data_IF_934524757855
#
_entry.id   IF_934524757855
#
_cell.length_a   1.000
_cell.length_b   1.000
_cell.length_c   1.000
_cell.angle_alpha   90.00
_cell.angle_beta   90.00
_cell.angle_gamma   90.00
#
_symmetry.space_group_name_H-M   'P 1'
#
loop_
_entity.id
_entity.type
_entity.pdbx_description
1 polymer ?
#
# COMPACT_ATOMS: atom_id res chain seq x y z
N UNK A 1 -39.50 -6.92 -3.65
CA UNK A 1 -39.03 -7.34 -3.57
C UNK A 1 -38.08 -7.64 -4.54
N UNK A 2 -37.60 -6.73 -5.65
CA UNK A 2 -36.93 -7.18 -6.76
C UNK A 2 -35.61 -6.80 -6.70
N UNK A 3 -35.07 -8.60 -6.78
CA UNK A 3 -33.55 -8.83 -6.86
C UNK A 3 -32.73 -8.34 -8.59
N UNK A 4 -32.40 -7.32 -8.36
CA UNK A 4 -31.76 -7.48 -10.15
C UNK A 4 -29.43 -7.45 -9.65
N UNK A 5 -29.75 -8.21 -10.65
CA UNK A 5 -28.33 -8.68 -10.85
C UNK A 5 -27.44 -9.58 -10.22
N UNK A 6 -27.49 -10.73 -10.19
CA UNK A 6 -26.50 -11.84 -10.30
C UNK A 6 -25.36 -12.09 -10.94
N UNK A 7 -24.05 -11.55 -10.69
CA UNK A 7 -22.94 -11.87 -11.58
C UNK A 7 -22.29 -13.72 -11.70
N UNK A 8 -23.07 -14.39 -11.98
CA UNK A 8 -23.13 -15.64 -12.00
C UNK A 8 -21.81 -16.18 -12.95
N UNK A 9 -20.50 -16.11 -12.34
CA UNK A 9 -18.89 -16.78 -12.91
C UNK A 9 -19.54 -18.55 -13.20
N UNK A 10 -19.99 -18.54 -14.05
CA UNK A 10 -19.92 -20.59 -14.37
C UNK A 10 -18.66 -20.89 -14.28
N UNK A 11 -17.78 -21.41 -13.96
CA UNK A 11 -16.60 -22.37 -14.17
C UNK A 11 -17.10 -23.40 -14.67
N UNK A 12 -16.34 -24.25 -16.01
CA UNK A 12 -16.70 -25.62 -16.28
C UNK A 12 -17.00 -26.17 -15.48
N UNK A 13 -17.52 -27.20 -15.58
CA UNK A 13 -18.06 -28.56 -14.08
C UNK A 13 -16.92 -29.61 -14.08
N UNK A 14 -15.95 -29.41 -13.13
CA UNK A 14 -15.06 -30.28 -13.24
C UNK A 14 -15.40 -30.88 -12.17
N UNK A 15 -15.78 -31.56 -11.56
CA UNK A 15 -16.06 -32.75 -10.29
C UNK A 15 -15.94 -31.91 -8.95
N UNK A 16 -16.95 -31.17 -8.81
CA UNK A 16 -17.26 -30.34 -7.43
C UNK A 16 -18.23 -31.38 -6.68
N UNK A 17 -17.15 -31.83 -5.00
CA UNK A 17 -17.87 -32.70 -4.47
C UNK A 17 -18.61 -31.79 -3.49
N UNK A 18 -19.67 -32.44 -2.99
CA UNK A 18 -20.99 -31.46 -3.22
C UNK A 18 -21.30 -30.65 -1.46
N UNK A 19 -20.17 -31.40 -0.62
CA UNK A 19 -19.95 -30.54 0.69
C UNK A 19 -18.94 -29.66 1.30
N UNK A 20 -18.13 -29.18 0.27
CA UNK A 20 -16.97 -27.81 0.40
C UNK A 20 -17.90 -26.99 0.66
N UNK A 21 -18.05 -26.25 1.76
CA UNK A 21 -18.31 -24.92 2.05
C UNK A 21 -17.10 -23.71 1.51
N UNK A 22 -17.33 -22.18 1.74
CA UNK A 22 -16.35 -21.18 1.30
C UNK A 22 -15.58 -21.29 2.86
N UNK A 23 -14.45 -21.61 3.18
CA UNK A 23 -13.97 -21.33 4.30
C UNK A 23 -12.38 -19.81 4.16
N UNK A 24 -12.65 -18.73 4.82
CA UNK A 24 -12.16 -17.87 4.85
C UNK A 24 -10.86 -17.56 5.76
N UNK A 25 -9.84 -17.50 5.22
CA UNK A 25 -8.75 -17.55 6.35
C UNK A 25 -8.27 -16.47 6.91
N UNK A 26 -8.15 -15.32 5.67
CA UNK A 26 -7.61 -14.16 5.70
C UNK A 26 -8.66 -13.31 4.91
N UNK A 27 -8.41 -12.12 5.66
CA UNK A 27 -9.17 -10.99 5.15
C UNK A 27 -8.05 -9.49 4.62
N UNK A 28 -7.59 -9.24 3.68
CA UNK A 28 -6.52 -8.20 3.86
C UNK A 28 -7.43 -6.74 2.99
N UNK A 29 -7.23 -5.58 2.70
CA UNK A 29 -7.67 -4.50 2.16
C UNK A 29 -6.30 -3.40 1.83
N UNK A 30 -6.80 -3.16 0.40
CA UNK A 30 -5.66 -2.36 -0.15
C UNK A 30 -6.84 -0.85 -0.75
N UNK A 31 -6.62 0.27 -0.29
CA UNK A 31 -6.54 1.58 -0.61
C UNK A 31 -6.11 2.14 -1.80
N UNK A 32 -6.36 2.18 -2.97
CA UNK A 32 -6.16 2.72 -4.26
C UNK A 32 -6.44 3.80 -4.50
N UNK A 33 -5.66 5.04 -5.22
CA UNK A 33 -6.38 6.04 -5.80
C UNK A 33 -7.61 5.86 -6.41
N UNK A 34 -7.83 5.10 -7.71
CA UNK A 34 -8.77 4.50 -7.96
C UNK A 34 -9.84 3.63 -7.60
N UNK A 35 -9.57 2.39 -6.48
CA UNK A 35 -10.42 1.32 -5.99
C UNK A 35 -10.08 1.24 -4.78
N UNK A 36 -10.96 0.82 -4.01
CA UNK A 36 -10.54 -0.21 -3.01
C UNK A 36 -10.56 -1.77 -3.07
N UNK A 37 -9.43 -2.52 -3.07
CA UNK A 37 -9.23 -3.98 -3.26
C UNK A 37 -9.41 -4.65 -1.81
N UNK A 38 -10.12 -5.52 -1.70
CA UNK A 38 -10.27 -6.60 -0.66
C UNK A 38 -10.01 -7.82 -1.21
N UNK A 39 -9.16 -8.44 -0.50
CA UNK A 39 -8.70 -9.89 -0.44
C UNK A 39 -9.41 -10.85 0.33
N UNK A 40 -10.19 -11.79 0.56
CA UNK A 40 -10.28 -13.09 1.01
C UNK A 40 -9.14 -13.86 0.66
N UNK A 41 -8.85 -14.45 1.89
CA UNK A 41 -7.85 -15.59 1.35
C UNK A 41 -8.21 -17.06 2.01
N UNK A 42 -9.07 -17.79 0.91
CA UNK A 42 -9.49 -18.74 0.91
C UNK A 42 -8.76 -20.37 1.31
N UNK A 43 -9.44 -21.19 1.72
CA UNK A 43 -8.28 -22.70 2.66
C UNK A 43 -8.48 -23.17 0.97
N UNK A 44 -9.49 -23.51 0.05
CA UNK A 44 -9.31 -23.84 -1.36
C UNK A 44 -10.53 -23.44 -2.01
N UNK A 45 -10.68 -23.02 -3.57
CA UNK A 45 -11.58 -22.52 -4.09
C UNK A 45 -12.79 -23.54 -4.25
N UNK A 46 -14.11 -22.50 -4.08
CA UNK A 46 -15.17 -22.96 -3.65
C UNK A 46 -16.35 -21.72 -4.51
N UNK A 47 -17.22 -21.97 -4.97
CA UNK A 47 -18.29 -21.08 -5.36
C UNK A 47 -18.75 -20.18 -4.68
N UNK A 48 -18.71 -18.72 -4.74
CA UNK A 48 -19.54 -18.06 -3.79
C UNK A 48 -20.48 -17.17 -4.72
N UNK A 49 -21.36 -16.29 -3.97
CA UNK A 49 -22.06 -15.08 -4.22
C UNK A 49 -21.46 -14.20 -4.12
N UNK A 50 -21.49 -13.02 -4.58
CA UNK A 50 -21.36 -11.33 -4.64
C UNK A 50 -22.62 -10.71 -4.93
N UNK A 51 -23.71 -10.32 -4.03
CA UNK A 51 -24.63 -9.64 -4.69
C UNK A 51 -24.72 -7.74 -3.68
N UNK A 52 -25.49 -7.22 -4.51
CA UNK A 52 -25.37 -5.98 -3.86
C UNK A 52 -26.87 -5.56 -3.06
N UNK A 53 -27.05 -4.99 -2.38
CA UNK A 53 -28.21 -4.28 -1.91
C UNK A 53 -29.24 -3.28 -2.42
N UNK A 54 -30.04 -3.37 -2.64
CA UNK A 54 -31.00 -2.37 -3.36
C UNK A 54 -30.62 -1.14 -3.29
N UNK A 55 -30.17 -0.11 -2.18
CA UNK A 55 -29.49 0.97 -2.22
C UNK A 55 -28.27 1.55 -2.68
N UNK A 56 -27.66 0.53 -2.74
CA UNK A 56 -26.27 0.08 -3.73
C UNK A 56 -25.34 0.59 -2.69
N UNK A 57 -25.62 0.65 -1.01
CA UNK A 57 -24.31 0.80 -0.32
C UNK A 57 -23.36 0.00 0.48
N UNK A 58 -24.55 -1.60 -0.14
CA UNK A 58 -23.39 -2.58 0.52
C UNK A 58 -23.52 -3.79 -0.02
N UNK A 59 -22.51 -4.79 -0.23
CA UNK A 59 -22.16 -6.01 -0.64
C UNK A 59 -22.58 -6.85 0.42
N UNK A 60 -22.78 -7.89 0.10
CA UNK A 60 -22.99 -9.28 0.37
C UNK A 60 -22.15 -10.44 -0.78
N UNK A 61 -21.13 -10.80 0.38
CA UNK A 61 -20.32 -11.90 0.44
C UNK A 61 -20.32 -13.01 0.57
N UNK A 62 -20.74 -14.79 0.19
CA UNK A 62 -21.24 -15.75 1.26
C UNK A 62 -20.82 -17.10 0.44
N UNK A 63 -20.87 -17.82 0.94
CA UNK A 63 -20.84 -19.38 0.12
C UNK A 63 -21.87 -19.19 -0.94
N UNK A 64 -21.73 -19.90 -2.26
CA UNK A 64 -22.73 -19.76 -3.28
C UNK A 64 -23.61 -21.54 -3.02
N UNK A 65 -23.11 -22.42 -2.11
CA UNK A 65 -23.77 -23.90 -1.48
C UNK A 65 -22.58 -23.99 -0.33
N UNK A 66 -23.51 -24.78 0.48
CA UNK A 66 -22.47 -25.06 1.98
C UNK A 66 -22.54 -23.69 3.03
N UNK A 67 -21.59 -24.60 3.79
CA UNK A 67 -21.36 -23.43 4.83
C UNK A 67 -20.43 -22.92 4.68
N UNK A 68 -20.57 -21.53 5.47
CA UNK A 68 -19.55 -20.18 4.93
C UNK A 68 -18.79 -19.94 6.72
N UNK A 69 -17.44 -20.38 6.27
CA UNK A 69 -16.65 -20.12 7.82
C UNK A 69 -15.74 -19.11 7.74
N UNK A 70 -15.63 -18.05 8.69
CA UNK A 70 -14.76 -16.78 8.33
C UNK A 70 -13.72 -17.25 9.60
N UNK A 71 -12.78 -17.54 9.54
CA UNK A 71 -11.49 -17.71 10.69
C UNK A 71 -10.59 -16.41 10.81
N UNK A 72 -10.96 -15.48 10.09
CA UNK A 72 -10.05 -14.56 9.91
C UNK A 72 -10.43 -13.22 11.01
N UNK A 73 -10.02 -12.01 11.73
CA UNK A 73 -10.26 -11.10 11.79
C UNK A 73 -10.42 -10.00 10.62
N UNK A 74 -11.93 -9.44 10.68
CA UNK A 74 -11.79 -8.42 9.86
C UNK A 74 -11.38 -7.04 9.84
N UNK A 75 -10.99 -6.72 8.94
CA UNK A 75 -10.19 -5.17 9.26
C UNK A 75 -10.68 -4.22 9.37
N UNK A 76 -10.62 -2.98 9.89
CA UNK A 76 -11.07 -1.79 9.98
C UNK A 76 -10.89 -1.07 8.32
N UNK A 77 -12.17 -1.43 7.79
CA UNK A 77 -11.72 0.07 6.89
C UNK A 77 -12.61 1.07 6.68
N UNK A 78 -11.81 2.28 6.44
CA UNK A 78 -12.62 3.46 6.45
C UNK A 78 -11.65 4.18 5.51
N UNK A 79 -11.67 4.24 3.90
CA UNK A 79 -10.83 4.90 3.05
C UNK A 79 -11.47 5.79 2.05
N UNK A 80 -12.67 5.97 2.07
CA UNK A 80 -13.72 6.89 1.46
C UNK A 80 -14.22 6.00 0.52
N UNK A 81 -14.45 4.58 0.18
CA UNK A 81 -15.18 3.86 -0.73
C UNK A 81 -15.82 2.78 0.15
N UNK A 82 -15.10 2.11 1.23
CA UNK A 82 -15.41 1.71 2.25
C UNK A 82 -15.55 2.00 3.54
N UNK A 83 -16.46 1.51 3.67
CA UNK A 83 -17.01 2.71 5.51
C UNK A 83 -17.08 1.85 6.55
N UNK A 84 -17.16 0.27 6.28
CA UNK A 84 -16.78 -1.04 7.36
C UNK A 84 -16.90 -2.53 6.84
N UNK A 85 -16.57 -3.07 7.03
CA UNK A 85 -17.06 -4.75 7.04
C UNK A 85 -17.36 -5.33 7.95
N UNK A 86 -17.93 -6.33 8.41
CA UNK A 86 -18.46 -7.16 9.23
C UNK A 86 -19.67 -8.42 8.85
N UNK A 87 -19.56 -9.41 9.97
CA UNK A 87 -20.25 -10.53 9.68
C UNK A 87 -21.65 -10.30 10.07
N UNK A 88 -22.67 -10.87 9.50
CA UNK A 88 -23.91 -11.42 9.65
C UNK A 88 -24.39 -12.68 9.54
N UNK A 89 -25.43 -13.20 10.50
CA UNK A 89 -26.02 -14.07 10.02
C UNK A 89 -27.30 -13.85 9.07
N UNK A 90 -27.74 -14.33 7.94
CA UNK A 90 -28.70 -13.71 7.13
C UNK A 90 -29.48 -15.22 6.42
N UNK A 91 -30.58 -15.61 7.22
CA UNK A 91 -31.49 -16.67 6.92
C UNK A 91 -30.68 -18.13 6.86
N UNK A 92 -30.08 -17.52 7.80
CA UNK A 92 -29.48 -19.08 8.63
C UNK A 92 -27.91 -19.28 7.97
N UNK A 93 -27.43 -18.11 7.30
CA UNK A 93 -26.04 -18.38 6.48
C UNK A 93 -25.05 -17.28 7.15
N UNK A 94 -24.25 -17.35 7.09
CA UNK A 94 -23.20 -16.25 7.74
C UNK A 94 -22.70 -15.46 6.33
N UNK A 95 -22.92 -14.26 6.49
CA UNK A 95 -22.25 -13.40 5.22
C UNK A 95 -21.23 -12.77 5.74
N UNK A 96 -20.77 -11.92 4.98
CA UNK A 96 -20.03 -10.48 5.16
C UNK A 96 -20.23 -9.75 4.62
N UNK A 97 -20.66 -8.26 5.07
CA UNK A 97 -20.89 -7.23 4.63
C UNK A 97 -20.31 -6.21 4.91
N UNK A 98 -20.19 -5.86 3.26
CA UNK A 98 -19.43 -4.90 2.97
C UNK A 98 -19.92 -3.07 3.15
N UNK A 99 -19.89 -2.53 3.56
CA UNK A 99 -20.78 -1.27 3.62
C UNK A 99 -19.50 0.12 2.70
N UNK A 100 -20.27 1.08 1.90
CA UNK A 100 -19.87 1.14 0.95
C UNK A 100 -20.26 3.22 0.97
N UNK A 101 -19.32 3.87 1.41
CA UNK A 101 -19.62 5.03 0.90
C UNK A 101 -20.73 5.89 -0.10
N UNK A 102 -20.51 5.17 -0.82
CA UNK A 102 -21.18 5.57 -1.82
C UNK A 102 -22.12 4.70 -2.67
N UNK A 103 -23.62 4.66 -3.01
CA UNK A 103 -24.33 3.46 -4.12
C UNK A 103 -23.40 4.13 -5.53
N UNK A 104 -23.51 2.66 -6.02
CA UNK A 104 -23.50 2.77 -7.74
C UNK A 104 -21.79 2.63 -7.70
N UNK A 105 -20.59 2.74 -7.07
CA UNK A 105 -19.63 2.35 -7.49
C UNK A 105 -19.16 0.90 -8.26
N UNK A 106 -18.67 0.84 -9.38
CA UNK A 106 -18.22 -0.47 -10.21
C UNK A 106 -17.99 -1.49 -8.93
N UNK A 107 -18.06 -3.11 -9.05
CA UNK A 107 -17.20 -3.65 -8.41
C UNK A 107 -17.01 -4.94 -9.42
N UNK A 108 -15.20 -5.54 -9.34
CA UNK A 108 -14.83 -5.91 -10.11
C UNK A 108 -14.69 -7.22 -9.45
N UNK A 109 -14.67 -8.60 -9.31
CA UNK A 109 -14.59 -9.80 -9.13
C UNK A 109 -13.76 -11.12 -9.28
N UNK A 110 -12.71 -11.10 -9.04
CA UNK A 110 -12.08 -12.44 -9.64
C UNK A 110 -11.53 -12.99 -8.39
N UNK A 111 -10.73 -14.47 -8.91
CA UNK A 111 -10.45 -15.54 -8.47
C UNK A 111 -8.97 -16.05 -8.31
N UNK A 112 -7.84 -16.05 -7.72
CA UNK A 112 -6.67 -16.13 -7.99
C UNK A 112 -6.49 -17.61 -6.85
N UNK A 113 -5.57 -18.41 -7.89
CA UNK A 113 -4.80 -19.51 -7.51
C UNK A 113 -3.69 -19.55 -6.90
N UNK A 114 -3.27 -20.47 -5.89
CA UNK A 114 -2.12 -20.99 -5.38
C UNK A 114 -1.16 -19.61 -4.91
N UNK A 115 -1.64 -19.16 -3.83
CA UNK A 115 -3.10 -19.89 -3.00
C UNK A 115 -4.01 -18.93 -3.19
N UNK A 116 -5.49 -20.24 -2.91
CA UNK A 116 -6.60 -19.45 -3.29
C UNK A 116 -7.12 -18.46 -3.18
N UNK A 117 -7.46 -17.21 -3.49
CA UNK A 117 -8.09 -16.01 -3.07
C UNK A 117 -9.37 -15.48 -3.78
N UNK A 118 -10.08 -14.83 -3.64
CA UNK A 118 -11.27 -13.92 -3.92
C UNK A 118 -10.56 -12.66 -3.69
N UNK A 119 -10.97 -11.76 -4.55
CA UNK A 119 -10.46 -10.60 -4.68
C UNK A 119 -11.47 -9.44 -5.15
N UNK A 120 -11.73 -8.34 -4.53
CA UNK A 120 -12.92 -7.61 -4.65
C UNK A 120 -12.56 -6.38 -5.25
N UNK A 121 -12.66 -5.39 -6.45
CA UNK A 121 -11.83 -4.73 -6.46
C UNK A 121 -13.82 -3.35 -6.56
N UNK A 122 -13.39 -2.26 -5.92
CA UNK A 122 -13.92 -1.79 -5.70
C UNK A 122 -13.99 0.08 -5.90
N UNK A 123 -14.83 -0.03 -7.37
CA UNK A 123 -13.94 1.31 -7.88
C UNK A 123 -14.51 2.48 -6.91
N UNK A 124 -13.62 3.43 -6.75
CA UNK A 124 -14.14 5.20 -6.09
C UNK A 124 -14.81 5.65 -7.36
N UNK A 125 -16.16 5.47 -6.98
CA UNK A 125 -16.99 6.61 -7.39
C UNK A 125 -16.83 7.72 -7.87
N UNK A 126 -16.78 8.38 -9.06
CA UNK A 126 -16.78 9.67 -9.54
C UNK A 126 -17.38 10.68 -8.43
N UNK A 127 -16.63 11.36 -7.29
CA UNK A 127 -16.61 12.11 -6.38
C UNK A 127 -17.81 12.93 -6.73
N UNK A 128 -18.97 12.79 -5.98
CA UNK A 128 -20.19 13.52 -6.14
C UNK A 128 -19.41 14.94 -6.33
N UNK A 129 -19.34 15.95 -7.13
CA UNK A 129 -18.77 17.15 -7.35
C UNK A 129 -20.65 17.60 -6.71
N UNK A 130 -21.01 17.59 -5.69
CA UNK A 130 -21.41 18.37 -5.05
C UNK A 130 -21.08 19.19 -3.80
N UNK A 131 -20.32 20.01 -4.33
CA UNK A 131 -20.13 21.44 -4.14
C UNK A 131 -19.13 22.16 -4.70
N UNK A 132 -19.17 22.01 -5.63
CA UNK A 132 -18.05 23.55 -5.92
C UNK A 132 -19.18 24.66 -6.95
N UNK A 133 -19.13 25.67 -6.27
CA UNK A 133 -19.91 26.89 -6.90
C UNK A 133 -18.76 26.98 -8.36
N UNK A 134 -20.11 26.88 -9.60
CA UNK A 134 -19.99 27.38 -10.55
C UNK A 134 -18.63 28.00 -10.89
N UNK A 135 -17.49 27.71 -11.60
CA UNK A 135 -16.17 28.47 -11.86
C UNK A 135 -16.85 29.01 -12.98
N UNK A 136 -16.27 30.57 -13.13
CA UNK A 136 -16.37 31.44 -14.24
C UNK A 136 -15.51 30.64 -15.39
N UNK A 137 -15.65 31.27 -16.76
CA UNK A 137 -14.47 30.51 -17.53
C UNK A 137 -13.26 30.87 -17.54
N UNK A 138 -12.20 30.03 -18.37
CA UNK A 138 -10.76 30.38 -18.15
C UNK A 138 -10.37 31.96 -18.71
N UNK A 139 -10.13 32.68 -17.76
CA UNK A 139 -9.30 33.60 -18.06
C UNK A 139 -7.79 33.50 -17.45
N UNK A 140 -6.93 33.85 -18.50
CA UNK A 140 -5.60 33.55 -18.35
C UNK A 140 -4.48 33.70 -17.10
N UNK A 141 -3.65 32.93 -17.07
CA UNK A 141 -3.20 32.04 -16.08
C UNK A 141 -2.28 33.30 -15.07
N UNK A 142 -3.36 33.95 -14.40
CA UNK A 142 -2.36 34.53 -12.97
C UNK A 142 -1.77 33.21 -11.89
N UNK A 143 -0.90 33.07 -11.31
CA UNK A 143 0.18 32.48 -10.98
C UNK A 143 -1.08 32.61 -9.49
N UNK A 144 -1.98 31.48 -9.18
CA UNK A 144 -2.55 31.56 -7.46
C UNK A 144 -1.26 30.31 -7.58
N UNK A 145 -0.48 30.88 -5.72
CA UNK A 145 0.19 29.85 -5.39
C UNK A 145 -0.66 29.35 -4.64
N UNK A 146 -0.49 27.60 -4.83
CA UNK A 146 -0.77 26.43 -4.78
C UNK A 146 -0.39 26.08 -3.28
N UNK A 147 -1.53 26.48 -2.21
CA UNK A 147 -0.82 26.19 -0.76
C UNK A 147 -1.31 25.42 -0.14
N UNK A 148 -1.62 23.76 -1.63
CA UNK A 148 -1.80 22.08 -0.90
C UNK A 148 -0.81 21.90 -0.17
N UNK A 149 -0.64 21.64 1.23
CA UNK A 149 0.60 20.64 2.39
C UNK A 149 0.79 19.94 1.24
N UNK A 150 2.25 19.39 1.17
CA UNK A 150 2.81 18.54 0.76
C UNK A 150 2.83 17.46 1.66
N UNK A 151 2.07 15.70 1.13
CA UNK A 151 2.06 15.04 2.32
C UNK A 151 2.91 13.62 2.14
N UNK A 152 3.86 13.84 2.54
CA UNK A 152 4.84 12.59 3.02
C UNK A 152 4.51 11.84 3.69
N UNK A 153 4.79 10.63 3.37
CA UNK A 153 4.72 9.31 3.89
C UNK A 153 6.10 9.04 4.28
N UNK A 154 6.42 8.50 5.75
CA UNK A 154 7.33 7.65 6.30
C UNK A 154 7.24 6.32 6.79
N UNK A 155 7.42 5.91 5.98
CA UNK A 155 7.30 3.66 6.37
C UNK A 155 8.79 3.51 7.27
N UNK A 156 8.47 3.21 8.61
CA UNK A 156 9.16 2.37 9.22
C UNK A 156 9.29 1.34 9.33
N UNK A 157 10.40 0.54 8.55
CA UNK A 157 10.36 -0.89 8.44
C UNK A 157 10.28 -2.07 9.10
N UNK A 158 10.17 -2.91 9.68
CA UNK A 158 9.49 -3.61 10.52
C UNK A 158 8.33 -3.40 11.29
N UNK A 159 8.64 -4.13 12.06
CA UNK A 159 7.85 -4.03 13.48
C UNK A 159 7.16 -5.28 14.52
N UNK A 160 6.62 -5.04 15.37
CA UNK A 160 6.23 -6.33 15.50
C UNK A 160 7.18 -7.48 16.02
N UNK A 161 6.42 -8.83 15.28
CA UNK A 161 7.39 -10.26 15.27
C UNK A 161 8.70 -9.97 14.42
N UNK A 162 8.56 -8.89 13.58
CA UNK A 162 9.59 -8.83 12.50
C UNK A 162 10.55 -7.95 13.22
N UNK A 163 11.52 -8.23 13.53
CA UNK A 163 12.57 -7.17 14.10
C UNK A 163 13.54 -6.50 13.28
N UNK A 164 13.58 -7.32 11.87
CA UNK A 164 14.56 -6.75 10.97
C UNK A 164 16.21 -7.59 11.51
N UNK A 165 17.18 -6.91 11.40
CA UNK A 165 18.60 -6.73 11.77
C UNK A 165 18.63 -6.77 13.16
N UNK A 166 19.39 -7.73 13.98
CA UNK A 166 19.42 -7.08 15.02
C UNK A 166 20.40 -7.42 15.31
N UNK A 167 21.53 -6.05 16.10
CA UNK A 167 22.53 -6.19 16.00
C UNK A 167 23.10 -5.61 18.12
N UNK A 168 24.38 -5.22 18.36
CA UNK A 168 24.41 -5.06 19.74
C UNK A 168 23.81 -3.52 20.32
N UNK A 169 23.52 -2.87 19.18
CA UNK A 169 22.69 -1.54 19.20
C UNK A 169 21.03 -1.56 19.28
N UNK A 170 21.05 -2.79 18.84
CA UNK A 170 19.17 -2.99 19.06
C UNK A 170 18.68 -3.32 17.85
N UNK A 171 17.69 -3.91 18.13
CA UNK A 171 16.32 -3.96 16.94
C UNK A 171 16.25 -3.11 15.95
N UNK A 172 16.75 -3.24 14.32
CA UNK A 172 16.60 -2.38 13.51
C UNK A 172 14.81 -2.35 13.03
N UNK A 173 13.93 -2.71 13.74
CA UNK A 173 12.26 -2.26 13.87
C UNK A 173 12.72 -1.23 14.88
N UNK A 174 13.20 -0.84 15.21
CA UNK A 174 13.37 0.31 16.64
C UNK A 174 13.63 1.45 16.31
N UNK A 175 14.77 1.41 15.78
CA UNK A 175 16.02 2.47 14.82
C UNK A 175 14.77 3.22 13.51
N UNK A 176 14.80 2.09 12.73
CA UNK A 176 13.72 2.94 11.56
C UNK A 176 12.49 3.66 12.18
N UNK A 177 11.91 2.94 13.85
CA UNK A 177 10.74 4.12 14.29
C UNK A 177 11.33 5.05 14.69
N UNK A 178 12.52 5.17 15.09
CA UNK A 178 13.58 6.68 15.89
C UNK A 178 13.35 7.46 14.65
N UNK A 179 14.37 6.69 13.75
CA UNK A 179 14.80 7.79 12.61
C UNK A 179 13.42 8.40 11.63
N UNK A 180 12.52 7.40 11.19
CA UNK A 180 10.49 8.26 10.92
C UNK A 180 10.51 9.19 11.93
N UNK A 181 10.20 9.41 13.52
CA UNK A 181 10.07 10.39 14.11
C UNK A 181 10.90 11.30 14.18
N UNK A 182 12.50 11.17 13.87
CA UNK A 182 13.38 11.83 13.64
C UNK A 182 13.08 13.35 12.31
N UNK A 183 12.93 12.31 11.38
CA UNK A 183 13.06 13.16 10.30
C UNK A 183 11.29 13.83 9.79
N UNK A 184 10.10 13.23 10.85
CA UNK A 184 9.52 14.19 10.69
C UNK A 184 9.03 15.25 11.30
N UNK A 185 10.08 14.87 12.64
CA UNK A 185 10.16 16.80 13.80
C UNK A 185 10.95 17.48 12.91
N UNK A 186 11.69 16.93 11.85
CA UNK A 186 12.47 18.24 10.86
C UNK A 186 11.58 18.41 9.73
N UNK A 187 11.00 18.00 9.06
CA UNK A 187 10.03 18.39 8.30
C UNK A 187 8.67 19.12 8.96
N UNK A 188 8.50 18.96 10.11
CA UNK A 188 7.35 19.42 10.12
C UNK A 188 7.37 20.75 11.21
N UNK A 189 8.46 21.54 10.79
CA UNK A 189 8.73 23.02 11.07
C UNK A 189 8.37 23.61 10.11
N UNK A 190 8.05 23.21 9.27
CA UNK A 190 7.67 23.78 7.74
C UNK A 190 6.46 23.76 7.91
N UNK A 191 5.36 24.61 7.92
CA UNK A 191 3.78 24.04 8.03
C UNK A 191 3.47 23.84 6.27
N UNK A 192 4.57 23.41 5.05
CA UNK A 192 4.15 23.16 3.46
C UNK A 192 4.25 21.66 3.95
N UNK A 193 4.54 20.79 5.05
CA UNK A 193 4.50 19.44 5.35
C UNK A 193 3.53 18.55 5.67
N UNK A 194 2.43 18.17 5.47
CA UNK A 194 1.85 17.17 6.23
C UNK A 194 2.70 15.78 6.28
N UNK A 195 3.09 15.25 7.17
CA UNK A 195 4.51 14.08 7.36
C UNK A 195 3.37 13.20 8.29
N UNK A 196 3.04 12.36 7.84
CA UNK A 196 2.79 11.20 7.88
C UNK A 196 3.59 9.74 8.61
N UNK A 197 3.44 8.35 9.66
CA UNK A 197 4.02 7.84 9.63
C UNK A 197 2.90 6.11 9.13
N UNK A 198 3.35 5.36 8.75
CA UNK A 198 2.77 3.89 8.65
C UNK A 198 2.56 3.52 9.79
N UNK A 199 3.15 3.41 10.68
CA UNK A 199 3.37 2.92 11.96
C UNK A 199 3.50 4.00 13.67
N UNK A 200 3.33 4.06 14.13
CA UNK A 200 3.67 5.34 15.44
C UNK A 200 4.24 4.88 16.49
N UNK A 201 4.31 3.19 16.85
CA UNK A 201 4.67 2.27 17.80
C UNK A 201 5.05 0.95 17.29
N UNK A 202 5.83 0.35 18.09
CA UNK A 202 6.11 -1.31 17.52
C UNK A 202 5.01 -2.14 17.52
N UNK A 203 5.02 -2.32 16.03
CA UNK A 203 3.55 -2.92 15.57
C UNK A 203 3.84 -3.40 14.22
N UNK A 204 3.51 -4.95 14.07
CA UNK A 204 3.74 -5.62 12.70
C UNK A 204 2.66 -4.92 12.06
N UNK A 205 2.83 -4.18 10.40
CA UNK A 205 2.28 -4.18 9.38
C UNK A 205 2.74 -5.03 8.00
N UNK A 206 2.08 -5.43 7.33
CA UNK A 206 2.47 -6.34 5.89
C UNK A 206 2.09 -4.84 4.98
N UNK A 207 3.42 -5.36 3.62
CA UNK A 207 3.38 -4.71 2.74
C UNK A 207 2.64 -3.67 2.21
N UNK A 208 0.97 -4.58 2.62
CA UNK A 208 -0.22 -4.31 1.91
C UNK A 208 -0.42 -2.98 2.67
N UNK A 209 -0.62 -3.17 4.18
CA UNK A 209 -0.96 -1.87 4.87
C UNK A 209 -0.11 -0.72 4.87
N UNK A 210 0.70 -1.04 4.41
CA UNK A 210 1.95 -0.06 4.18
C UNK A 210 1.15 0.64 3.06
N UNK A 211 1.46 0.36 2.47
CA UNK A 211 0.90 0.41 1.28
C UNK A 211 -0.56 1.50 1.13
N UNK A 212 -1.27 0.85 1.57
CA UNK A 212 -2.59 0.86 1.63
C UNK A 212 -2.85 2.50 2.34
N UNK A 213 -2.35 2.65 3.29
CA UNK A 213 -1.73 3.65 4.05
C UNK A 213 -1.75 4.99 3.18
N UNK A 214 -0.72 4.70 2.58
CA UNK A 214 0.10 6.05 2.09
C UNK A 214 -1.13 6.13 0.76
N UNK A 215 -1.35 5.25 0.19
CA UNK A 215 -2.02 5.68 -0.86
C UNK A 215 -3.74 6.56 -0.72
N UNK A 216 -4.01 6.02 0.21
CA UNK A 216 -5.24 6.46 1.10
C UNK A 216 -4.97 8.12 1.84
N UNK A 217 -3.65 7.82 2.02
CA UNK A 217 -3.24 9.19 2.36
C UNK A 217 -3.06 10.61 1.58
N UNK A 218 -3.29 10.21 0.25
CA UNK A 218 -2.61 11.32 -1.05
C UNK A 218 -1.43 11.22 -1.05
N UNK A 219 -0.83 10.51 -0.54
CA UNK A 219 0.71 10.90 -0.66
C UNK A 219 1.45 11.45 -2.11
N UNK A 220 2.54 12.38 -1.52
CA UNK A 220 2.74 13.12 -2.96
C UNK A 220 4.29 11.98 -2.95
N UNK A 221 4.98 11.93 -1.69
CA UNK A 221 6.38 11.18 -1.97
C UNK A 221 6.22 10.18 0.02
N UNK A 222 6.99 9.02 -0.84
CA UNK A 222 6.92 7.83 0.13
C UNK A 222 8.02 7.60 0.25
N UNK A 223 8.84 7.18 1.95
CA UNK A 223 10.28 7.07 1.78
C UNK A 223 9.79 5.85 2.90
N UNK A 224 10.34 4.72 2.65
CA UNK A 224 10.65 3.19 3.47
C UNK A 224 11.88 3.55 4.04
N UNK A 225 11.85 2.90 5.11
CA UNK A 225 12.99 3.55 6.22
C UNK A 225 13.43 2.13 6.41
N UNK A 226 14.79 1.35 5.87
CA UNK A 226 15.83 0.44 7.04
C UNK A 226 16.77 0.54 7.11
N UNK A 227 17.35 -0.52 7.43
CA UNK A 227 19.11 -0.09 8.11
C UNK A 227 19.78 -1.48 7.54
N UNK A 228 21.26 -1.53 7.09
CA UNK A 228 21.85 -2.49 6.89
C UNK A 228 23.29 -2.31 7.31
N UNK A 229 24.35 -3.67 7.29
CA UNK A 229 25.36 -3.68 7.90
C UNK A 229 26.06 -2.47 7.28
N UNK A 230 27.05 -1.82 7.61
CA UNK A 230 28.34 -1.40 6.93
C UNK A 230 28.03 0.30 7.44
N UNK A 231 28.72 0.98 7.28
CA UNK A 231 28.86 2.72 7.60
C UNK A 231 28.11 3.63 6.06
N UNK A 232 27.93 2.95 5.19
CA UNK A 232 27.36 4.19 4.63
C UNK A 232 25.67 3.96 4.12
N UNK A 233 25.05 4.79 3.97
CA UNK A 233 23.25 4.86 3.56
C UNK A 233 23.25 4.92 2.25
N UNK A 234 22.34 4.26 2.05
CA UNK A 234 21.40 3.59 0.48
C UNK A 234 20.13 4.35 -0.21
N UNK A 235 20.02 4.34 -0.77
CA UNK A 235 19.06 4.59 -1.56
C UNK A 235 18.67 3.90 -3.03
N UNK A 236 17.13 3.45 -2.91
CA UNK A 236 16.57 2.35 -3.81
C UNK A 236 15.15 2.80 -4.25
N UNK A 237 15.18 2.48 -5.74
CA UNK A 237 13.92 2.86 -6.32
C UNK A 237 13.47 1.50 -6.80
N UNK A 238 12.52 1.28 -7.30
CA UNK A 238 11.78 0.39 -8.00
C UNK A 238 12.80 0.14 -9.36
N UNK A 239 12.94 -1.10 -9.86
CA UNK A 239 13.47 -1.67 -11.44
C UNK A 239 12.45 -1.87 -11.60
N UNK A 240 11.84 -1.19 -12.50
CA UNK A 240 10.23 -1.45 -13.41
C UNK A 240 10.38 -2.55 -14.38
N UNK A 241 11.27 -3.30 -14.71
CA UNK A 241 12.11 -4.58 -15.51
C UNK A 241 11.88 -5.88 -14.83
N UNK A 242 12.00 -5.96 -13.32
CA UNK A 242 11.99 -6.75 -12.66
C UNK A 242 12.88 -7.95 -12.65
N UNK A 243 14.07 -7.45 -13.76
CA UNK A 243 14.21 -8.99 -14.40
C UNK A 243 15.71 -9.60 -13.34
N UNK A 244 15.58 -10.91 -13.80
CA UNK A 244 16.96 -11.73 -12.91
C UNK A 244 17.60 -11.60 -12.40
N UNK A 245 18.64 -10.81 -13.04
CA UNK A 245 19.83 -9.27 -12.60
C UNK A 245 19.48 -8.46 -11.67
N UNK A 246 18.56 -7.62 -11.91
CA UNK A 246 18.24 -6.15 -10.96
C UNK A 246 17.94 -7.88 -9.36
N UNK A 247 17.06 -8.24 -9.21
CA UNK A 247 17.49 -9.36 -8.01
C UNK A 247 18.91 -9.56 -7.95
N UNK A 248 19.67 -10.15 -8.27
CA UNK A 248 20.59 -10.46 -7.94
C UNK A 248 21.56 -9.47 -7.55
N UNK A 249 21.61 -8.52 -8.06
CA UNK A 249 22.29 -6.98 -7.96
C UNK A 249 21.53 -6.67 -6.49
N UNK A 250 20.35 -6.24 -6.20
CA UNK A 250 19.44 -6.60 -5.13
C UNK A 250 20.04 -7.26 -3.90
N UNK A 251 19.65 -8.33 -3.97
CA UNK A 251 20.36 -9.58 -3.03
C UNK A 251 21.41 -9.09 -2.73
N UNK A 252 22.52 -9.10 -3.50
CA UNK A 252 24.03 -8.47 -3.52
C UNK A 252 24.47 -7.33 -2.64
N UNK A 253 23.30 -6.39 -2.79
CA UNK A 253 22.87 -4.44 -1.89
C UNK A 253 22.38 -4.97 -0.91
N UNK A 254 21.78 -5.59 -0.42
CA UNK A 254 20.83 -5.66 0.49
C UNK A 254 20.27 -7.19 1.14
N UNK A 255 21.42 -7.82 1.42
CA UNK A 255 20.94 -9.11 1.60
C UNK A 255 19.84 -9.62 3.16
N UNK A 256 19.96 -8.72 3.65
CA UNK A 256 19.08 -9.17 4.60
C UNK A 256 17.04 -8.02 4.24
N UNK A 257 17.50 -7.40 4.02
CA UNK A 257 15.91 -6.79 4.02
C UNK A 257 14.75 -7.61 2.39
N UNK A 258 15.48 -8.13 1.54
CA UNK A 258 14.71 -8.80 0.50
C UNK A 258 14.17 -10.14 1.20
N UNK A 259 14.62 -10.71 2.12
CA UNK A 259 14.29 -11.97 2.73
C UNK A 259 13.35 -11.68 3.81
N UNK A 260 13.16 -10.88 4.43
CA UNK A 260 12.23 -10.31 5.27
C UNK A 260 10.72 -10.00 4.39
N UNK A 261 11.04 -9.30 3.30
CA UNK A 261 9.69 -8.43 2.75
C UNK A 261 9.43 -8.42 1.93
N UNK A 262 10.02 -9.80 1.31
CA UNK A 262 9.62 -10.55 -0.33
C UNK A 262 8.28 -10.76 -0.43
N UNK A 263 7.35 -10.35 -1.02
CA UNK A 263 6.27 -10.49 -1.57
C UNK A 263 6.02 -11.66 -2.20
N UNK A 264 4.93 -12.57 -1.87
CA UNK A 264 4.72 -13.50 -2.64
C UNK A 264 4.90 -13.28 -4.70
N UNK A 265 5.60 -14.34 -5.27
CA UNK A 265 5.05 -13.83 -6.84
C UNK A 265 3.71 -13.35 -7.26
N UNK A 266 2.33 -13.65 -6.32
CA UNK A 266 1.33 -13.47 -6.70
C UNK A 266 0.91 -12.37 -5.96
N UNK A 267 1.34 -11.76 -5.12
CA UNK A 267 0.82 -10.51 -4.69
C UNK A 267 1.63 -9.64 -5.48
N UNK A 268 2.95 -9.58 -6.25
CA UNK A 268 3.28 -8.86 -7.08
C UNK A 268 2.69 -8.77 -8.49
N UNK A 269 1.68 -10.04 -9.12
CA UNK A 269 0.87 -9.81 -9.85
C UNK A 269 -0.41 -9.15 -9.69
N UNK A 270 -0.91 -8.76 -8.61
CA UNK A 270 -2.02 -8.52 -7.42
C UNK A 270 -1.51 -6.87 -7.55
N UNK A 271 -0.20 -6.21 -7.31
CA UNK A 271 -0.29 -4.83 -6.91
C UNK A 271 0.13 -4.13 -8.66
N UNK A 272 0.48 -5.15 -10.03
CA UNK A 272 0.27 -4.28 -10.94
C UNK A 272 1.51 -3.40 -10.81
N UNK A 273 1.63 -2.87 -11.83
CA UNK A 273 3.04 -2.16 -12.19
C UNK A 273 2.38 -0.58 -11.66
N UNK A 274 1.61 -0.47 -10.42
CA UNK A 274 1.47 0.72 -10.09
C UNK A 274 2.79 1.71 -9.95
N UNK A 275 3.69 1.66 -9.33
CA UNK A 275 4.74 2.48 -8.83
C UNK A 275 5.94 2.72 -10.88
N UNK A 276 4.92 1.79 -11.36
CA UNK A 276 5.97 1.50 -12.47
C UNK A 276 5.71 3.18 -13.21
N UNK A 277 4.55 4.06 -13.32
CA UNK A 277 3.47 5.48 -13.95
C UNK A 277 4.91 6.39 -13.04
N UNK A 278 4.91 6.14 -11.47
CA UNK A 278 6.24 6.94 -11.30
C UNK A 278 7.43 6.78 -11.15
N UNK A 279 7.97 6.05 -12.11
CA UNK A 279 9.39 5.33 -11.82
C UNK A 279 10.32 6.76 -12.48
N UNK A 280 10.42 7.67 -13.46
CA UNK A 280 10.75 8.80 -13.70
C UNK A 280 10.52 9.90 -12.35
N UNK A 281 9.61 10.37 -11.98
CA UNK A 281 9.53 11.10 -10.54
C UNK A 281 10.49 10.35 -9.59
N UNK A 282 9.96 8.98 -9.13
CA UNK A 282 10.53 8.10 -7.73
C UNK A 282 12.53 7.85 -8.61
N UNK A 283 13.18 8.01 -9.81
CA UNK A 283 14.20 8.24 -10.34
C UNK A 283 14.75 9.68 -10.07
N UNK A 284 14.09 10.46 -9.85
CA UNK A 284 14.44 12.36 -9.77
C UNK A 284 14.46 12.43 -8.34
N UNK A 285 13.33 12.01 -7.51
CA UNK A 285 13.79 11.55 -6.04
C UNK A 285 14.85 11.22 -5.31
N UNK A 286 15.12 9.91 -5.76
CA UNK A 286 16.23 8.97 -5.36
C UNK A 286 17.39 9.51 -5.69
N UNK A 287 17.64 9.75 -6.74
CA UNK A 287 18.84 10.70 -6.72
C UNK A 287 18.90 11.94 -5.78
N UNK A 288 17.89 12.48 -5.48
CA UNK A 288 17.97 13.70 -4.28
C UNK A 288 18.82 13.05 -3.10
N UNK A 289 17.52 12.13 -3.11
CA UNK A 289 17.94 11.29 -1.34
C UNK A 289 18.85 11.20 -1.35
N UNK A 290 20.07 10.59 -2.58
CA UNK A 290 21.37 9.51 -1.95
C UNK A 290 22.38 10.84 -1.92
N UNK A 291 21.92 12.04 -2.75
CA UNK A 291 23.22 12.83 -2.92
C UNK A 291 23.08 13.59 -1.53
N UNK A 292 22.12 13.93 -0.63
CA UNK A 292 22.22 14.33 0.66
C UNK A 292 22.85 12.88 1.42
N UNK A 293 22.02 11.63 1.60
CA UNK A 293 22.62 10.90 2.24
C UNK A 293 24.19 10.34 2.17
N UNK A 294 24.84 10.44 0.85
CA UNK A 294 25.98 9.87 0.56
C UNK A 294 27.07 11.23 0.78
N UNK A 295 26.33 12.29 0.42
CA UNK A 295 27.79 13.20 0.25
C UNK A 295 28.05 13.35 -0.60
N UNK A 296 27.65 12.74 -1.56
CA UNK A 296 28.05 13.31 -3.02
C UNK A 296 27.52 13.71 -4.33
N UNK A 297 27.82 14.35 -5.32
CA UNK A 297 26.69 15.31 -5.92
C UNK A 297 26.42 13.67 -7.39
N UNK A 298 27.32 12.78 -7.50
CA UNK A 298 27.35 11.92 -8.47
C UNK A 298 26.43 10.50 -8.04
N UNK A 299 25.99 10.94 -6.98
CA UNK A 299 25.41 9.99 -5.84
C UNK A 299 24.31 9.47 -6.78
N UNK A 300 24.02 8.20 -6.96
CA UNK A 300 22.57 7.68 -8.10
C UNK A 300 21.73 6.29 -6.65
N UNK A 301 20.72 6.40 -7.66
CA UNK A 301 19.95 5.78 -6.28
C UNK A 301 20.67 3.94 -7.41
N UNK A 302 20.29 2.83 -6.19
CA UNK A 302 20.23 1.64 -6.63
C UNK A 302 18.91 1.20 -7.31
N UNK A 303 19.02 0.91 -8.63
CA UNK A 303 17.38 0.12 -8.82
C UNK A 303 17.30 -1.40 -8.35
N UNK A 304 16.22 -1.89 -7.84
CA UNK A 304 16.07 -2.98 -7.09
C UNK A 304 14.15 -3.16 -7.46
N UNK A 305 14.35 -4.75 -6.95
CA UNK A 305 12.66 -5.68 -7.07
C UNK A 305 12.45 -5.21 -5.81
N UNK A 306 12.04 -4.16 -5.37
CA UNK A 306 11.49 -3.57 -3.99
C UNK A 306 10.06 -4.14 -3.47
N UNK A 307 9.83 -5.08 -3.04
CA UNK A 307 8.34 -5.37 -3.06
C UNK A 307 7.22 -4.11 -2.28
N UNK A 308 8.08 -3.51 -1.32
CA UNK A 308 7.23 -2.71 -0.68
C UNK A 308 7.27 -1.39 -1.46
N UNK A 309 7.40 -1.28 -2.15
CA UNK A 309 7.28 -0.18 -3.18
C UNK A 309 6.17 -0.56 -4.43
N UNK A 310 6.36 -1.17 -4.68
CA UNK A 310 5.29 -1.92 -6.07
C UNK A 310 3.89 -1.34 -5.64
N UNK A 311 3.31 -0.98 -4.72
CA UNK A 311 2.01 -0.66 -4.92
C UNK A 311 1.68 0.59 -4.53
N UNK A 312 2.62 1.30 -4.20
CA UNK A 312 2.85 2.59 -3.90
C UNK A 312 2.38 3.71 -5.23
N UNK A 313 1.58 4.49 -4.95
CA UNK A 313 1.09 5.40 -6.14
C UNK A 313 1.47 7.21 -5.82
N UNK A 314 2.75 6.44 -5.75
CA UNK A 314 3.42 8.18 -5.73
C UNK A 314 5.10 7.94 -6.06
N UNK A 315 5.62 9.15 -6.02
CA UNK A 315 7.11 9.21 -5.80
C UNK A 315 7.41 8.49 -4.89
N UNK A 316 8.20 7.00 -4.87
CA UNK A 316 8.96 6.24 -3.51
C UNK A 316 10.30 6.16 -3.68
N UNK A 317 10.40 5.82 -2.43
CA UNK A 317 12.28 5.53 -2.43
C UNK A 317 12.15 3.97 -1.10
N UNK A 318 13.04 3.68 -0.84
CA UNK A 318 13.93 2.72 0.29
C UNK A 318 15.12 3.43 0.46
N UNK A 319 15.12 3.66 1.72
CA UNK A 319 16.22 4.32 1.92
C UNK A 319 17.00 3.06 3.09
N UNK A 320 18.20 2.74 3.11
CA UNK A 320 18.83 2.07 4.10
C UNK A 320 19.84 2.81 4.62
N UNK A 321 20.06 2.95 5.88
CA UNK A 321 20.49 3.68 7.31
C UNK A 321 21.88 2.65 7.42
N UNK A 322 23.22 3.02 7.39
CA UNK A 322 24.27 2.17 7.81
C UNK A 322 24.20 2.09 9.40
N UNK A 323 24.58 0.94 10.03
CA UNK A 323 24.18 0.53 11.46
C UNK A 323 25.38 1.89 11.88
N UNK A 324 25.81 2.01 11.86
CA UNK A 324 27.31 2.83 12.39
C UNK A 324 27.34 4.51 11.88
N UNK A 325 26.04 4.81 10.98
CA UNK A 325 25.72 6.23 10.98
C UNK A 325 25.21 6.73 11.65
N UNK A 326 26.00 7.99 11.96
CA UNK A 326 25.00 9.47 12.59
C UNK A 326 23.60 9.11 12.26
N UNK A 327 22.65 9.21 13.08
CA UNK A 327 21.37 8.95 12.78
C UNK A 327 20.66 10.06 12.78
N UNK A 328 20.79 11.45 13.29
CA UNK A 328 20.90 12.53 13.43
C UNK A 328 21.35 13.15 12.14
N UNK A 329 22.60 12.97 11.55
CA UNK A 329 22.67 13.49 10.30
C UNK A 329 21.92 12.49 9.13
N UNK A 330 21.33 11.45 9.44
CA UNK A 330 20.85 10.56 8.46
C UNK A 330 19.02 10.63 8.32
N UNK A 331 18.95 11.66 9.52
CA UNK A 331 17.47 12.23 9.37
C UNK A 331 17.73 13.52 8.93
N UNK A 332 18.39 14.57 9.08
CA UNK A 332 18.60 15.22 8.17
C UNK A 332 19.22 15.58 6.63
N UNK A 333 20.23 14.75 6.62
CA UNK A 333 20.02 14.52 5.32
C UNK A 333 18.95 13.67 4.25
N UNK A 334 18.05 12.95 5.04
CA UNK A 334 16.16 12.11 4.15
C UNK A 334 15.59 13.40 4.47
N UNK A 335 15.45 14.16 5.27
CA UNK A 335 14.46 15.99 5.25
C UNK A 335 15.31 16.52 4.38
N UNK A 336 16.44 17.14 4.01
CA UNK A 336 17.12 17.77 3.25
C UNK A 336 16.28 17.09 1.62
N UNK A 337 16.76 15.91 1.38
CA UNK A 337 16.89 15.47 0.15
C UNK A 337 15.23 15.48 -0.31
N UNK A 338 13.72 15.29 0.69
CA UNK A 338 12.70 15.46 0.28
C UNK A 338 12.82 17.12 0.46
N UNK A 339 12.97 18.17 1.14
CA UNK A 339 12.58 19.08 0.47
C UNK A 339 13.20 19.92 -0.83
N UNK A 340 14.45 19.47 -0.62
CA UNK A 340 14.72 19.62 -2.11
C UNK A 340 14.48 19.16 -3.44
N UNK A 341 13.67 18.01 -3.09
CA UNK A 341 12.47 17.44 -4.41
C UNK A 341 11.43 17.99 -4.66
N UNK A 342 10.54 17.90 -3.53
CA UNK A 342 9.65 18.79 -3.62
C UNK A 342 9.66 20.27 -4.10
N UNK A 343 10.92 21.14 -3.85
CA UNK A 343 11.00 22.64 -4.11
C UNK A 343 11.45 22.48 -5.43
N UNK A 344 11.87 21.82 -5.77
CA UNK A 344 12.45 21.97 -7.81
C UNK A 344 11.35 20.88 -8.63
N UNK A 345 10.28 19.91 -7.85
CA UNK A 345 9.18 19.97 -8.90
C UNK A 345 7.92 19.99 -8.32
N UNK A 346 7.80 21.15 -8.13
CA UNK A 346 6.36 22.17 -7.50
C UNK A 346 6.43 23.29 -8.60
#
# INVERSE_FOLDING_TARGET
MKLILVSLLMMPASTFSAEKGLTVKGVRYFSYAAFTRIVFEIEAAAPYILTRTTDGRTLLFSAYEGPFALKAQLPVIRDGVVNGIETKEDAGRNVVLIHLDSAGGEVKDFVLRGPDRIVLDIARGAASSAASPSAPPPSSPTAIADTAAVVVVLDAGHGGRDTGIMTIQGQEKSLTLDLAHAVRKILQKSSHFKVLLTREKDQALSLDERAGFANAAGTTVFVSIHAATGAAGRVFILDPDDDLAGQQAARTASRDFLSFEAGSEEQEKLWGRQQAVHAKESGVFGRRLARQLEGRDDAEPVQAPIAGLKAIDSAAVMVEIGLEQDRAKAAEAIAKGIEKYVRENR
#
